data_IF_816298334853
#
_entry.id   IF_816298334853
#
_cell.length_a   1.000
_cell.length_b   1.000
_cell.length_c   1.000
_cell.angle_alpha   90.00
_cell.angle_beta   90.00
_cell.angle_gamma   90.00
#
_symmetry.space_group_name_H-M   'P 1'
#
loop_
_entity.id
_entity.type
_entity.pdbx_description
1 polymer ?
#
# COMPACT_ATOMS: atom_id res chain seq x y z
N UNK A 1 -8.50 0.36 -17.92
CA UNK A 1 -8.34 0.57 -16.31
C UNK A 1 -8.78 2.28 -15.92
N UNK A 2 -9.73 1.91 -14.42
CA UNK A 2 -10.20 2.51 -14.29
C UNK A 2 -9.08 3.72 -13.41
N UNK A 3 -9.63 5.03 -13.56
CA UNK A 3 -8.96 5.88 -12.97
C UNK A 3 -9.24 6.60 -11.82
N UNK A 4 -8.45 6.36 -10.74
CA UNK A 4 -9.02 6.80 -9.58
C UNK A 4 -9.04 8.10 -9.16
N UNK A 5 -10.41 8.93 -8.62
CA UNK A 5 -10.37 10.37 -8.05
C UNK A 5 -9.84 10.48 -7.08
N UNK A 6 -9.43 11.84 -6.42
CA UNK A 6 -8.52 12.23 -5.26
C UNK A 6 -9.79 11.64 -4.22
N UNK A 7 -11.18 11.68 -4.24
CA UNK A 7 -12.22 11.26 -3.33
C UNK A 7 -11.99 9.99 -3.14
N UNK A 8 -12.01 9.25 -3.93
CA UNK A 8 -11.62 7.62 -3.80
C UNK A 8 -10.42 7.08 -3.44
N UNK A 9 -9.53 8.08 -3.28
CA UNK A 9 -8.15 7.66 -2.65
C UNK A 9 -8.17 8.02 -1.29
N UNK A 10 -8.63 9.25 -1.14
CA UNK A 10 -9.00 9.24 0.50
C UNK A 10 -9.57 8.69 1.03
N UNK A 11 -11.20 8.25 0.54
CA UNK A 11 -11.92 7.20 1.49
C UNK A 11 -11.35 6.09 1.51
N UNK A 12 -10.11 5.51 0.55
CA UNK A 12 -9.73 4.21 1.20
C UNK A 12 -8.57 4.26 1.95
N UNK A 13 -7.56 5.47 1.89
CA UNK A 13 -6.83 5.77 2.98
C UNK A 13 -7.60 5.69 4.39
N UNK A 14 -8.47 6.53 4.45
CA UNK A 14 -9.47 6.61 6.16
C UNK A 14 -9.91 5.02 6.20
N UNK A 15 -10.16 4.28 5.27
CA UNK A 15 -10.61 2.87 5.29
C UNK A 15 -9.48 1.94 6.07
N UNK A 16 -8.59 2.61 5.59
CA UNK A 16 -6.94 1.70 6.31
C UNK A 16 -6.87 2.32 7.51
N UNK A 17 -6.92 3.74 7.12
CA UNK A 17 -6.61 3.95 8.88
C UNK A 17 -7.17 3.65 10.19
N UNK A 18 -8.68 3.05 9.58
CA UNK A 18 -9.80 3.01 10.42
C UNK A 18 -9.48 1.73 10.76
N UNK A 19 -8.74 0.89 9.67
CA UNK A 19 -8.59 -0.52 10.07
C UNK A 19 -7.43 -1.28 10.85
N UNK A 20 -6.29 -0.47 10.48
CA UNK A 20 -4.53 -0.88 10.54
C UNK A 20 -4.01 0.42 11.58
N UNK A 21 -4.89 1.52 11.85
CA UNK A 21 -4.54 2.23 12.96
C UNK A 21 -3.79 3.57 12.27
N UNK A 22 -3.84 4.74 13.10
CA UNK A 22 -3.24 6.15 12.54
C UNK A 22 -2.11 6.20 12.34
N UNK A 23 -1.14 5.73 12.64
CA UNK A 23 0.52 5.53 12.88
C UNK A 23 1.17 4.69 11.55
N UNK A 24 -0.39 3.91 10.82
CA UNK A 24 0.39 2.88 10.42
C UNK A 24 1.04 3.70 8.96
N UNK A 25 3.10 3.29 8.66
CA UNK A 25 3.62 3.72 7.76
C UNK A 25 3.29 3.93 6.66
N UNK A 26 2.84 5.34 5.88
CA UNK A 26 3.00 5.31 4.42
C UNK A 26 4.53 5.16 3.88
N UNK A 27 4.48 4.14 2.84
CA UNK A 27 5.13 3.81 1.80
C UNK A 27 4.78 4.06 0.24
N UNK A 28 5.98 4.12 -0.67
CA UNK A 28 5.24 5.00 -1.98
C UNK A 28 6.38 3.57 -2.58
N UNK A 29 5.48 3.12 -3.77
CA UNK A 29 6.70 2.26 -4.32
C UNK A 29 6.34 2.75 -5.81
N UNK A 30 8.17 3.69 -6.06
CA UNK A 30 8.11 3.83 -7.44
C UNK A 30 7.90 2.36 -8.37
N UNK A 31 7.86 1.84 -9.08
CA UNK A 31 7.86 0.85 -9.94
C UNK A 31 9.79 1.63 -10.50
N UNK A 32 10.21 0.28 -10.54
CA UNK A 32 12.22 0.56 -10.53
C UNK A 32 12.01 0.36 -12.42
N UNK A 33 11.01 0.44 -12.87
CA UNK A 33 10.95 0.48 -14.36
C UNK A 33 10.70 1.75 -15.31
N UNK A 34 10.73 2.68 -14.65
CA UNK A 34 10.96 4.03 -15.19
C UNK A 34 9.61 4.18 -15.99
N UNK A 35 8.25 3.81 -15.34
CA UNK A 35 6.92 4.13 -15.88
C UNK A 35 6.39 5.52 -15.75
N UNK A 36 5.64 6.07 -16.97
CA UNK A 36 5.36 7.33 -17.46
C UNK A 36 4.22 7.38 -16.39
N UNK A 37 4.07 8.68 -15.97
CA UNK A 37 3.43 8.69 -14.85
C UNK A 37 2.03 8.69 -15.18
N UNK A 38 1.37 8.07 -16.22
CA UNK A 38 -0.14 7.66 -16.20
C UNK A 38 -0.61 6.03 -16.04
N UNK A 39 0.86 5.32 -15.43
CA UNK A 39 0.62 4.11 -15.01
C UNK A 39 1.38 3.42 -13.57
N UNK A 40 1.39 4.89 -12.93
CA UNK A 40 1.37 4.22 -11.49
C UNK A 40 -0.11 4.04 -10.90
N UNK A 41 -0.11 3.02 -10.58
CA UNK A 41 -1.09 2.22 -9.50
C UNK A 41 -1.56 2.79 -8.55
N UNK A 42 -2.42 4.52 -8.09
CA UNK A 42 -2.38 4.65 -6.81
C UNK A 42 -3.57 3.95 -5.91
N UNK A 43 -3.41 2.96 -6.38
CA UNK A 43 -4.58 2.01 -5.07
C UNK A 43 -3.53 1.46 -4.07
N UNK A 44 -3.99 2.34 -2.69
CA UNK A 44 -3.58 2.17 -1.12
C UNK A 44 -3.66 0.60 -0.95
N UNK A 45 -2.49 -0.23 -0.29
CA UNK A 45 -2.53 -1.87 -0.24
C UNK A 45 -1.96 -1.33 1.17
N UNK A 46 -2.53 -2.62 2.04
CA UNK A 46 -1.79 -2.40 3.43
C UNK A 46 -1.07 -4.50 3.46
N UNK A 47 -0.04 -3.64 4.12
CA UNK A 47 0.81 -4.75 3.85
C UNK A 47 1.60 -4.77 5.53
N UNK A 48 2.84 -5.31 4.77
CA UNK A 48 4.15 -5.71 6.31
C UNK A 48 5.35 -4.80 5.12
N UNK A 49 6.18 -3.64 5.25
CA UNK A 49 7.07 -3.08 5.04
C UNK A 49 8.02 -3.82 5.85
N UNK A 50 9.68 -4.10 5.42
CA UNK A 50 10.54 -4.68 6.03
C UNK A 50 11.55 -3.42 5.59
N UNK A 51 12.51 -2.67 6.76
CA UNK A 51 12.83 -1.65 6.61
C UNK A 51 14.48 -2.20 5.92
N UNK A 52 14.97 -3.42 6.15
CA UNK A 52 16.05 -3.73 6.51
C UNK A 52 16.55 -4.42 4.75
N UNK A 53 15.45 -5.07 4.22
CA UNK A 53 15.28 -5.39 2.89
C UNK A 53 14.31 -4.80 1.79
N UNK A 54 13.65 -3.58 2.22
CA UNK A 54 12.93 -2.86 1.53
C UNK A 54 12.31 -3.56 0.84
N UNK A 55 11.51 -4.55 1.32
CA UNK A 55 10.55 -5.52 0.85
C UNK A 55 8.98 -5.09 1.65
N UNK A 56 8.43 -5.24 0.27
CA UNK A 56 6.72 -4.94 1.24
C UNK A 56 6.20 -6.26 0.41
N UNK A 57 5.14 -6.55 1.22
CA UNK A 57 4.14 -7.70 1.24
C UNK A 57 2.69 -7.55 1.57
N UNK A 58 2.04 -7.01 0.45
CA UNK A 58 0.62 -6.99 0.40
C UNK A 58 -0.04 -8.24 1.30
N UNK A 59 -1.56 -7.86 1.86
CA UNK A 59 -2.69 -8.30 2.31
C UNK A 59 -3.38 -9.12 1.61
N UNK A 60 -2.66 -10.42 1.37
CA UNK A 60 -2.60 -11.31 0.20
C UNK A 60 -3.14 -13.16 1.13
N UNK A 61 -3.09 -14.10 0.22
CA UNK A 61 -3.16 -15.05 0.67
C UNK A 61 -1.54 -15.81 1.69
N UNK A 62 -0.71 -15.49 1.19
CA UNK A 62 0.53 -15.64 1.68
C UNK A 62 0.83 -14.64 2.69
N UNK A 63 0.07 -13.47 3.12
CA UNK A 63 -0.10 -13.05 4.30
C UNK A 63 -0.30 -13.51 5.52
N UNK A 64 -1.80 -14.34 5.50
CA UNK A 64 -2.18 -15.67 6.35
C UNK A 64 -1.53 -16.36 6.90
N UNK A 65 -0.18 -16.82 5.85
CA UNK A 65 0.80 -17.70 6.33
C UNK A 65 1.96 -17.21 7.65
N UNK A 66 2.29 -16.06 7.92
CA UNK A 66 3.21 -15.18 8.09
C UNK A 66 2.62 -14.66 9.65
N UNK A 67 1.64 -14.14 9.50
CA UNK A 67 1.40 -14.14 11.42
C UNK A 67 1.92 -12.56 11.82
N UNK A 68 2.30 -12.05 10.27
CA UNK A 68 2.57 -10.67 10.67
C UNK A 68 1.78 -9.95 10.96
N UNK A 69 2.34 -8.68 11.51
CA UNK A 69 1.38 -7.47 12.17
C UNK A 69 1.76 -6.32 10.77
N UNK A 70 0.17 -6.14 10.53
CA UNK A 70 0.29 -4.66 9.28
C UNK A 70 1.06 -3.74 9.38
N UNK A 71 2.10 -3.14 9.36
CA UNK A 71 3.03 -1.89 9.58
C UNK A 71 2.88 -0.77 8.57
N UNK A 72 2.67 -0.86 7.18
CA UNK A 72 2.69 0.00 6.09
C UNK A 72 1.74 0.00 5.49
N UNK A 73 1.29 0.60 4.65
CA UNK A 73 0.38 1.33 3.70
C UNK A 73 1.05 1.63 2.53
N UNK A 74 1.04 1.08 1.48
CA UNK A 74 1.83 0.99 -0.19
C UNK A 74 0.80 2.13 -1.12
N UNK A 75 0.81 3.07 -1.83
CA UNK A 75 0.38 3.71 -2.63
C UNK A 75 1.36 3.02 -3.59
N UNK A 76 1.19 2.51 -4.81
CA UNK A 76 1.67 2.62 -6.26
C UNK A 76 1.01 3.48 -7.24
#
# INVERSE_FOLDING_TARGET
MKQLTISELISSLKSLEKNYGKDTLLVYASDDEGNIFNRVLFIPTAGTFDQETCEFVGINDQYAETNKKVNAICIN
#
